data_IF_866422990188
#
_entry.id   IF_866422990188
#
_cell.length_a   1.000
_cell.length_b   1.000
_cell.length_c   1.000
_cell.angle_alpha   90.00
_cell.angle_beta   90.00
_cell.angle_gamma   90.00
#
_symmetry.space_group_name_H-M   'P 1'
#
loop_
_entity.id
_entity.type
_entity.pdbx_description
1 polymer ?
#
# COMPACT_ATOMS: atom_id res chain seq x y z
N UNK A 1 47.59 -54.07 33.40
CA UNK A 1 48.44 -55.05 33.05
C UNK A 1 47.83 -56.10 34.13
N UNK A 2 47.50 -57.18 33.33
CA UNK A 2 46.38 -57.90 32.95
C UNK A 2 45.14 -57.81 32.56
N UNK A 3 44.22 -58.90 32.74
CA UNK A 3 43.91 -59.80 31.66
C UNK A 3 42.62 -59.46 31.39
N UNK A 4 42.23 -59.99 29.46
CA UNK A 4 41.08 -60.90 29.14
C UNK A 4 42.35 -62.47 29.25
N UNK A 5 41.39 -63.57 28.66
CA UNK A 5 40.91 -63.67 27.21
C UNK A 5 40.32 -64.80 26.93
N UNK A 6 39.62 -64.56 25.97
CA UNK A 6 38.81 -65.73 25.12
C UNK A 6 37.49 -66.21 24.92
N UNK A 7 36.46 -66.73 23.91
CA UNK A 7 37.00 -66.36 22.64
C UNK A 7 35.93 -67.92 21.72
N UNK A 8 35.11 -67.71 20.86
CA UNK A 8 35.09 -68.57 19.49
C UNK A 8 33.14 -68.20 19.84
N UNK A 9 32.75 -68.84 18.31
CA UNK A 9 32.54 -68.34 17.59
C UNK A 9 31.96 -68.40 16.25
N UNK A 10 31.99 -67.82 15.02
CA UNK A 10 30.70 -67.52 13.70
C UNK A 10 30.29 -69.61 13.42
N UNK A 11 29.05 -69.37 12.96
CA UNK A 11 29.20 -69.09 11.35
C UNK A 11 27.96 -67.73 11.25
N UNK A 12 27.85 -67.42 10.50
CA UNK A 12 27.77 -67.49 8.22
C UNK A 12 26.42 -67.68 8.28
N UNK A 13 25.15 -66.81 8.07
CA UNK A 13 24.55 -66.87 6.67
C UNK A 13 24.01 -65.68 5.90
N UNK A 14 24.53 -65.05 4.66
CA UNK A 14 24.42 -64.25 3.41
C UNK A 14 22.92 -64.26 2.64
N UNK A 15 22.65 -63.66 2.06
CA UNK A 15 21.92 -63.38 1.48
C UNK A 15 20.40 -62.87 1.53
N UNK A 16 20.27 -61.35 1.86
CA UNK A 16 19.03 -60.87 1.48
C UNK A 16 19.09 -59.37 1.38
N UNK A 17 20.13 -58.54 1.09
CA UNK A 17 20.37 -57.37 0.94
C UNK A 17 19.56 -56.34 0.05
N UNK A 18 18.50 -56.40 0.30
CA UNK A 18 17.36 -55.53 -1.21
C UNK A 18 15.96 -55.94 -0.82
N UNK A 19 15.66 -56.11 0.11
CA UNK A 19 14.21 -56.16 0.71
C UNK A 19 13.92 -55.12 1.23
N UNK A 20 14.62 -54.44 2.64
CA UNK A 20 14.32 -53.59 3.64
C UNK A 20 14.44 -52.20 3.19
N UNK A 21 15.22 -51.78 1.81
CA UNK A 21 15.08 -50.73 1.57
C UNK A 21 13.56 -49.60 1.06
N UNK A 22 13.00 -50.26 0.48
CA UNK A 22 11.56 -50.28 0.07
C UNK A 22 10.36 -50.43 0.93
N UNK A 23 10.34 -50.17 2.11
CA UNK A 23 9.19 -50.13 3.46
C UNK A 23 9.47 -49.04 4.03
N UNK A 24 11.06 -48.65 4.25
CA UNK A 24 11.20 -46.94 5.46
C UNK A 24 10.65 -46.06 4.25
N UNK A 25 10.47 -46.23 2.81
CA UNK A 25 10.49 -44.83 2.20
C UNK A 25 8.66 -44.75 1.69
N UNK A 26 7.88 -45.72 2.02
CA UNK A 26 6.75 -45.42 1.81
C UNK A 26 6.07 -45.16 3.20
N UNK A 27 6.78 -44.73 4.24
CA UNK A 27 6.21 -44.92 5.80
C UNK A 27 6.64 -43.31 6.07
N UNK A 28 6.92 -42.36 4.87
CA UNK A 28 7.27 -40.81 5.13
C UNK A 28 6.95 -40.24 3.85
N UNK A 29 6.00 -40.55 3.47
CA UNK A 29 4.78 -40.01 1.81
C UNK A 29 3.59 -40.67 2.02
N UNK A 30 3.20 -40.61 3.27
CA UNK A 30 1.23 -40.30 3.61
C UNK A 30 0.91 -39.86 4.70
N UNK A 31 1.55 -38.27 4.95
CA UNK A 31 0.91 -37.88 6.16
C UNK A 31 1.04 -36.34 5.93
N UNK A 32 1.80 -35.77 4.82
CA UNK A 32 2.08 -34.18 4.13
C UNK A 32 0.19 -34.27 2.90
N UNK A 33 -0.55 -34.05 3.59
CA UNK A 33 -2.02 -33.77 2.80
C UNK A 33 -3.09 -33.25 3.67
N UNK A 34 -2.05 -32.22 4.67
CA UNK A 34 -3.31 -30.91 5.32
C UNK A 34 -2.43 -30.29 5.61
N UNK A 35 -1.80 -28.86 5.07
CA UNK A 35 -1.67 -27.75 5.27
C UNK A 35 -1.79 -26.50 4.10
N UNK A 36 -2.78 -25.57 4.27
CA UNK A 36 -3.25 -24.88 3.52
C UNK A 36 -2.19 -23.51 4.03
N UNK A 37 -1.48 -23.48 3.43
CA UNK A 37 -0.33 -22.16 3.89
C UNK A 37 -0.27 -21.61 2.17
N UNK A 38 -1.24 -20.87 2.10
CA UNK A 38 -1.77 -19.44 0.67
C UNK A 38 -0.20 -18.24 1.34
N UNK A 39 0.60 -18.96 1.05
CA UNK A 39 2.01 -17.45 1.05
C UNK A 39 1.52 -16.48 -0.24
N UNK A 40 0.65 -15.65 -0.53
CA UNK A 40 0.58 -14.94 -1.14
C UNK A 40 1.21 -13.22 -0.84
N UNK A 41 2.52 -13.59 -1.51
CA UNK A 41 3.71 -12.28 -1.22
C UNK A 41 2.83 -11.31 -2.28
N UNK A 42 1.29 -10.77 -1.93
CA UNK A 42 1.31 -9.19 -2.66
C UNK A 42 2.09 -8.08 -2.56
N UNK A 43 2.45 -7.37 -3.59
CA UNK A 43 3.01 -6.02 -3.57
C UNK A 43 2.34 -5.00 -2.68
N UNK A 44 3.17 -4.00 -2.27
CA UNK A 44 2.97 -3.23 -0.37
C UNK A 44 2.56 -1.32 -1.23
N UNK A 45 1.18 -1.38 -0.90
CA UNK A 45 0.64 0.07 -0.41
C UNK A 45 -0.36 0.54 0.17
N UNK A 46 0.12 1.97 0.81
CA UNK A 46 -0.31 3.24 1.13
C UNK A 46 -0.93 2.75 2.51
N UNK A 47 -0.43 3.76 3.50
CA UNK A 47 -1.22 4.60 4.46
C UNK A 47 -0.26 6.00 4.29
N UNK A 48 1.47 5.64 4.08
CA UNK A 48 1.87 5.94 3.69
C UNK A 48 3.01 5.83 2.25
N UNK A 49 2.43 5.58 1.05
CA UNK A 49 3.38 5.20 0.03
C UNK A 49 2.38 6.21 -1.02
N UNK A 50 2.59 6.29 -2.25
CA UNK A 50 3.44 5.35 -2.98
C UNK A 50 4.44 6.04 -4.41
N UNK A 51 5.27 6.43 -3.80
CA UNK A 51 6.70 6.08 -5.33
C UNK A 51 7.57 5.20 -3.86
N UNK A 52 7.32 4.10 -3.86
CA UNK A 52 8.33 3.01 -3.98
C UNK A 52 9.02 2.29 -5.57
N UNK A 53 9.13 3.14 -6.27
CA UNK A 53 9.60 3.09 -8.05
C UNK A 53 10.92 2.84 -8.06
N UNK A 54 11.48 1.45 -7.51
CA UNK A 54 12.22 0.82 -7.88
C UNK A 54 13.80 1.94 -7.65
N UNK A 55 15.15 1.80 -7.47
CA UNK A 55 16.16 2.00 -7.37
C UNK A 55 16.27 0.59 -8.38
N UNK A 56 17.28 0.84 -9.07
CA UNK A 56 17.90 -0.55 -9.92
C UNK A 56 18.25 -1.33 -8.89
N UNK A 57 17.84 -3.07 -9.32
CA UNK A 57 18.31 -4.25 -9.03
C UNK A 57 18.05 -4.98 -10.21
N UNK A 58 18.73 -5.38 -10.75
CA UNK A 58 19.10 -6.61 -11.98
C UNK A 58 18.11 -7.40 -11.69
N UNK A 59 16.83 -7.74 -11.76
CA UNK A 59 16.35 -9.06 -11.08
C UNK A 59 15.07 -9.57 -12.05
N UNK A 60 15.51 -10.17 -13.15
CA UNK A 60 14.68 -10.67 -14.10
C UNK A 60 13.71 -11.54 -13.35
N UNK A 61 12.54 -11.90 -13.92
CA UNK A 61 11.39 -12.25 -12.58
C UNK A 61 11.15 -13.71 -13.53
N UNK A 62 11.32 -14.55 -12.26
CA UNK A 62 11.31 -16.01 -12.30
C UNK A 62 10.14 -16.19 -13.13
N UNK A 63 10.85 -17.13 -14.67
CA UNK A 63 9.93 -17.73 -15.38
C UNK A 63 9.47 -19.07 -14.82
N UNK A 64 7.99 -18.95 -14.40
CA UNK A 64 6.96 -19.90 -14.30
C UNK A 64 6.81 -20.16 -16.15
N UNK A 65 7.42 -21.83 -16.50
CA UNK A 65 7.34 -21.94 -17.63
C UNK A 65 6.09 -22.02 -18.05
N UNK A 66 5.16 -20.51 -18.67
CA UNK A 66 4.64 -20.39 -19.75
C UNK A 66 4.82 -20.65 -20.85
N UNK A 67 3.89 -21.59 -21.59
CA UNK A 67 4.79 -21.98 -22.94
C UNK A 67 4.77 -20.77 -23.97
N UNK A 68 5.39 -21.29 -24.55
CA UNK A 68 6.72 -19.92 -25.28
C UNK A 68 5.81 -19.51 -26.75
N UNK A 69 4.63 -18.33 -26.54
CA UNK A 69 4.16 -17.90 -27.76
C UNK A 69 4.74 -16.66 -27.82
N UNK A 70 5.66 -16.61 -28.59
CA UNK A 70 6.70 -15.54 -29.53
C UNK A 70 5.68 -14.83 -30.03
N UNK A 71 4.94 -13.61 -29.62
CA UNK A 71 4.09 -12.26 -30.11
C UNK A 71 4.60 -11.12 -29.89
N UNK A 72 6.25 -11.13 -30.10
CA UNK A 72 6.35 -9.43 -30.31
C UNK A 72 5.05 -8.91 -31.11
N UNK A 73 5.30 -7.35 -31.16
CA UNK A 73 4.94 -6.51 -32.37
C UNK A 73 3.06 -6.78 -32.27
N UNK A 74 2.20 -6.56 -31.41
CA UNK A 74 1.00 -6.34 -31.43
C UNK A 74 0.47 -5.67 -30.09
N UNK A 75 1.30 -5.11 -29.58
CA UNK A 75 0.89 -4.34 -28.04
C UNK A 75 0.21 -3.13 -28.09
N UNK A 76 0.31 -2.14 -29.28
CA UNK A 76 0.46 -0.92 -29.58
C UNK A 76 -0.45 -0.05 -30.04
N UNK A 77 -1.65 0.09 -29.24
CA UNK A 77 -3.09 0.42 -29.76
C UNK A 77 -3.96 0.69 -28.53
N UNK A 78 -3.74 0.07 -27.11
CA UNK A 78 -4.39 0.42 -26.07
C UNK A 78 -4.70 1.65 -25.63
N UNK A 79 -5.83 2.73 -26.15
CA UNK A 79 -6.31 3.71 -25.59
C UNK A 79 -6.10 4.13 -24.47
N UNK A 80 -5.34 5.19 -23.79
CA UNK A 80 -4.44 5.79 -23.09
C UNK A 80 -5.87 6.02 -22.45
N UNK A 81 -6.62 6.71 -22.92
CA UNK A 81 -7.98 7.19 -22.11
C UNK A 81 -8.64 6.20 -21.80
N UNK A 82 -8.79 4.78 -21.93
CA UNK A 82 -9.65 3.23 -21.41
C UNK A 82 -8.66 3.06 -20.72
N UNK A 83 -7.32 2.93 -20.13
CA UNK A 83 -6.32 2.98 -18.88
C UNK A 83 -6.23 4.08 -18.16
N UNK A 84 -6.33 4.85 -17.89
CA UNK A 84 -6.88 6.00 -17.05
C UNK A 84 -8.20 5.97 -16.61
N UNK A 85 -9.33 5.89 -17.92
CA UNK A 85 -10.45 5.44 -16.81
C UNK A 85 -10.57 4.26 -15.40
N UNK A 86 -9.33 3.36 -16.21
CA UNK A 86 -9.78 2.63 -15.35
C UNK A 86 -8.92 2.47 -14.25
N UNK A 87 -7.53 3.45 -14.22
CA UNK A 87 -7.12 3.77 -12.96
C UNK A 87 -8.16 4.69 -11.88
N UNK A 88 -8.88 5.41 -12.59
CA UNK A 88 -9.90 6.49 -11.56
C UNK A 88 -10.68 5.60 -11.35
N UNK A 89 -11.54 4.73 -12.13
CA UNK A 89 -12.32 3.84 -11.38
C UNK A 89 -11.77 2.80 -10.44
N UNK A 90 -10.67 2.24 -10.54
CA UNK A 90 -10.46 1.10 -9.53
C UNK A 90 -10.03 2.08 -8.53
N UNK A 91 -9.24 3.28 -8.70
CA UNK A 91 -8.86 4.25 -7.29
C UNK A 91 -10.21 4.56 -6.53
N UNK A 92 -11.32 4.92 -7.07
CA UNK A 92 -12.37 5.26 -6.42
C UNK A 92 -13.19 4.25 -5.77
N UNK A 93 -13.35 3.10 -6.46
CA UNK A 93 -14.18 2.30 -6.66
C UNK A 93 -13.50 1.27 -5.01
N UNK A 94 -11.89 1.35 -4.65
CA UNK A 94 -11.19 0.92 -3.41
C UNK A 94 -11.25 1.66 -2.89
N UNK A 95 -10.66 2.94 -3.14
CA UNK A 95 -10.96 4.01 -2.07
C UNK A 95 -12.11 4.20 -1.20
N UNK A 96 -13.38 3.83 -2.11
CA UNK A 96 -14.11 3.91 -1.17
C UNK A 96 -14.74 2.72 -0.43
N UNK A 97 -14.44 1.38 -0.50
CA UNK A 97 -14.47 -0.05 0.25
C UNK A 97 -13.45 0.92 1.54
N UNK A 98 -12.42 1.20 1.55
CA UNK A 98 -11.32 1.16 2.96
C UNK A 98 -11.74 2.18 3.60
N UNK A 99 -12.37 3.79 2.84
CA UNK A 99 -12.55 5.06 3.92
C UNK A 99 -13.55 4.95 5.12
N UNK A 100 -14.65 3.93 4.87
CA UNK A 100 -15.39 4.19 6.10
C UNK A 100 -14.12 3.44 7.22
N UNK A 101 -13.53 2.79 7.59
CA UNK A 101 -12.30 2.24 8.64
C UNK A 101 -11.43 3.35 8.96
N UNK A 102 -10.84 4.31 7.88
CA UNK A 102 -10.31 5.33 8.33
C UNK A 102 -10.72 6.69 8.56
N UNK A 103 -12.24 6.65 8.44
CA UNK A 103 -13.16 7.94 8.66
C UNK A 103 -13.32 7.98 10.14
N UNK A 104 -13.74 6.65 10.63
CA UNK A 104 -14.20 6.15 12.06
C UNK A 104 -12.62 6.65 12.70
N UNK A 105 -11.59 5.63 12.13
CA UNK A 105 -10.05 6.37 13.21
C UNK A 105 -10.12 8.07 13.32
N UNK A 106 -10.24 8.92 12.15
CA UNK A 106 -9.43 9.96 12.15
C UNK A 106 -10.44 10.89 12.88
N UNK A 107 -11.57 10.58 12.97
CA UNK A 107 -12.73 11.13 13.73
C UNK A 107 -12.24 10.86 14.90
N UNK A 108 -12.05 9.56 15.38
CA UNK A 108 -12.26 9.58 17.15
C UNK A 108 -10.95 10.13 17.55
N UNK A 109 -9.75 10.22 16.95
CA UNK A 109 -8.14 10.82 17.12
C UNK A 109 -8.76 12.52 17.69
N UNK A 110 -9.65 12.83 16.61
CA UNK A 110 -10.14 14.60 16.98
C UNK A 110 -11.15 14.72 18.25
N UNK A 111 -12.18 13.94 18.02
CA UNK A 111 -12.84 14.07 19.26
C UNK A 111 -12.46 13.76 20.22
N UNK A 112 -11.02 12.94 20.69
CA UNK A 112 -10.52 12.81 21.74
C UNK A 112 -9.45 13.87 21.68
N UNK A 113 -8.96 14.63 20.73
CA UNK A 113 -8.01 15.59 20.78
C UNK A 113 -8.97 17.36 21.08
N UNK A 114 -10.17 16.78 20.79
CA UNK A 114 -11.24 18.20 21.23
C UNK A 114 -11.67 17.82 22.53
N UNK A 115 -11.33 16.56 23.72
CA UNK A 115 -11.73 16.58 24.68
C UNK A 115 -13.06 16.30 24.54
N UNK A 116 -13.78 15.82 23.80
CA UNK A 116 -15.24 15.31 24.23
C UNK A 116 -15.61 14.05 24.10
N UNK A 117 -14.99 12.88 23.77
CA UNK A 117 -14.94 11.28 23.76
C UNK A 117 -13.79 10.69 23.43
N UNK A 118 -13.62 9.60 24.63
CA UNK A 118 -13.02 8.36 24.15
C UNK A 118 -12.25 7.85 22.71
N UNK A 119 -11.61 6.97 22.63
CA UNK A 119 -11.34 6.89 21.04
C UNK A 119 -12.57 5.70 20.77
N UNK A 120 -12.60 4.93 21.88
CA UNK A 120 -13.15 3.51 21.42
C UNK A 120 -14.84 3.69 21.47
N UNK A 121 -14.87 4.79 22.24
CA UNK A 121 -16.26 5.12 22.45
C UNK A 121 -16.78 5.89 21.26
N UNK A 122 -15.93 7.13 20.72
CA UNK A 122 -16.09 7.24 19.11
C UNK A 122 -16.27 6.41 18.01
N UNK A 123 -15.43 5.27 17.81
CA UNK A 123 -15.49 4.26 17.04
C UNK A 123 -16.66 3.40 16.97
N UNK A 124 -16.93 3.19 17.93
CA UNK A 124 -18.03 2.26 18.31
C UNK A 124 -19.38 3.02 17.84
N UNK A 125 -19.47 4.50 18.30
CA UNK A 125 -21.04 5.12 17.87
C UNK A 125 -20.84 5.49 16.70
N UNK A 126 -19.29 5.41 15.79
CA UNK A 126 -19.46 5.58 14.44
C UNK A 126 -19.52 4.43 13.27
N UNK A 127 -19.52 3.21 14.15
CA UNK A 127 -19.78 1.70 13.46
C UNK A 127 -21.41 1.32 13.70
N UNK A 128 -21.79 1.77 14.42
CA UNK A 128 -23.12 1.75 14.80
C UNK A 128 -24.23 3.03 13.98
N UNK A 129 -23.25 3.99 13.94
CA UNK A 129 -24.02 4.51 13.27
C UNK A 129 -24.37 4.42 11.21
N UNK A 130 -22.75 4.03 11.02
CA UNK A 130 -22.76 3.81 9.94
C UNK A 130 -23.67 2.41 9.81
N UNK A 131 -23.81 1.67 10.37
CA UNK A 131 -24.48 -0.07 10.17
C UNK A 131 -26.28 1.00 9.87
N UNK A 132 -26.98 1.63 10.77
CA UNK A 132 -27.95 2.08 11.40
C UNK A 132 -28.29 3.06 9.59
N UNK A 133 -27.58 3.32 9.24
CA UNK A 133 -28.00 5.06 8.00
C UNK A 133 -26.85 4.70 7.77
N UNK A 134 -26.67 3.85 6.48
CA UNK A 134 -25.60 3.75 5.50
C UNK A 134 -25.68 4.87 4.19
N UNK A 135 -26.80 5.17 3.92
CA UNK A 135 -27.18 5.95 2.74
C UNK A 135 -26.99 7.47 3.73
N UNK A 136 -27.34 7.75 4.27
CA UNK A 136 -26.83 8.94 5.00
C UNK A 136 -25.54 9.27 5.22
N UNK A 137 -24.67 7.98 6.01
CA UNK A 137 -23.31 8.18 6.11
C UNK A 137 -22.79 8.58 4.57
N UNK A 138 -22.64 7.57 3.68
CA UNK A 138 -22.24 7.77 2.18
C UNK A 138 -22.10 9.52 1.87
N UNK A 139 -23.26 10.18 2.27
CA UNK A 139 -23.81 11.28 1.88
C UNK A 139 -22.39 12.41 2.98
N UNK A 140 -22.53 12.06 4.42
CA UNK A 140 -22.09 13.05 5.33
C UNK A 140 -20.44 13.55 4.53
N UNK A 141 -20.21 14.97 5.30
CA UNK A 141 -19.63 15.29 4.37
C UNK A 141 -18.17 14.94 4.69
N UNK A 142 -17.58 14.49 6.08
CA UNK A 142 -16.77 13.55 6.84
C UNK A 142 -16.31 12.64 5.65
N UNK A 143 -17.75 11.42 5.33
CA UNK A 143 -16.85 10.26 4.48
C UNK A 143 -16.23 10.85 3.30
N UNK A 144 -17.33 11.90 2.54
CA UNK A 144 -16.60 12.57 1.47
C UNK A 144 -15.34 13.05 1.35
N UNK A 145 -15.05 13.58 2.56
CA UNK A 145 -13.87 14.31 2.24
C UNK A 145 -12.92 13.47 2.61
N UNK A 146 -13.27 12.44 3.70
CA UNK A 146 -11.53 11.11 3.30
C UNK A 146 -11.81 10.44 2.07
N UNK A 147 -12.73 10.30 1.56
CA UNK A 147 -12.99 9.77 0.60
C UNK A 147 -12.37 10.52 -0.85
N UNK A 148 -12.80 11.63 -0.79
CA UNK A 148 -11.70 12.30 -2.18
C UNK A 148 -10.53 12.55 -1.82
N UNK A 149 -9.35 12.44 -0.34
CA UNK A 149 -8.48 12.91 -0.17
C UNK A 149 -7.53 11.15 -0.57
N UNK A 150 -8.14 10.31 -0.32
CA UNK A 150 -7.51 9.26 -1.05
C UNK A 150 -8.00 8.92 -2.42
N UNK A 151 -9.16 8.67 -3.04
CA UNK A 151 -9.34 8.78 -4.00
C UNK A 151 -8.60 9.51 -5.31
N UNK A 152 -8.08 10.82 -4.69
CA UNK A 152 -7.62 11.99 -5.84
C UNK A 152 -5.88 11.66 -5.94
N UNK A 153 -5.88 11.47 -4.50
CA UNK A 153 -4.34 10.35 -4.57
C UNK A 153 -3.70 8.95 -5.08
N UNK A 154 -4.90 8.33 -5.05
CA UNK A 154 -5.06 6.97 -5.35
C UNK A 154 -4.84 7.08 -7.09
N UNK A 155 -6.21 7.85 -7.87
CA UNK A 155 -6.18 8.49 -8.94
C UNK A 155 -4.80 8.73 -9.98
N UNK A 156 -4.39 9.94 -8.60
CA UNK A 156 -2.71 10.43 -8.97
C UNK A 156 -2.04 9.75 -9.22
N UNK A 157 -1.51 8.62 -8.62
CA UNK A 157 -0.57 7.62 -8.55
C UNK A 157 -1.03 6.62 -9.49
N UNK A 158 -1.84 5.83 -9.99
CA UNK A 158 -2.61 5.05 -10.98
C UNK A 158 -2.15 5.72 -12.17
N UNK A 159 -2.49 6.92 -12.69
CA UNK A 159 -2.93 7.93 -14.05
C UNK A 159 -1.34 8.24 -14.03
N UNK A 160 -0.57 8.94 -12.95
CA UNK A 160 0.97 8.96 -13.80
C UNK A 160 1.88 7.01 -13.76
N UNK A 161 1.21 6.29 -13.00
CA UNK A 161 2.07 5.12 -13.38
C UNK A 161 1.70 4.75 -14.96
N UNK A 162 0.60 4.75 -15.44
CA UNK A 162 0.13 5.00 -16.79
C UNK A 162 0.83 5.92 -18.07
N UNK A 163 0.90 6.65 -17.38
CA UNK A 163 1.64 7.61 -18.16
C UNK A 163 2.90 7.51 -18.70
N UNK A 164 3.45 7.08 -17.30
CA UNK A 164 5.05 6.31 -17.48
C UNK A 164 4.87 5.21 -18.93
N UNK A 165 4.14 4.36 -18.01
CA UNK A 165 3.70 2.84 -18.70
C UNK A 165 3.78 2.78 -20.23
N UNK A 166 3.08 3.95 -20.61
CA UNK A 166 2.85 4.38 -21.74
C UNK A 166 3.84 4.88 -23.04
N UNK A 167 4.11 6.25 -21.84
CA UNK A 167 5.00 6.65 -22.48
C UNK A 167 6.84 5.92 -22.74
N UNK A 168 6.86 5.57 -21.95
CA UNK A 168 8.44 4.50 -22.06
C UNK A 168 8.45 3.37 -22.84
N UNK A 169 6.90 2.69 -23.39
CA UNK A 169 6.89 1.92 -25.06
C UNK A 169 7.31 2.76 -25.75
N UNK A 170 6.89 4.12 -26.18
CA UNK A 170 7.44 5.11 -27.46
C UNK A 170 8.81 5.42 -27.58
N UNK A 171 9.35 5.48 -26.11
CA UNK A 171 11.07 5.89 -26.09
C UNK A 171 11.79 4.92 -26.96
N UNK A 172 12.54 4.83 -27.99
CA UNK A 172 13.58 4.81 -28.61
C UNK A 172 14.95 4.29 -27.44
N UNK A 173 15.66 3.59 -27.45
CA UNK A 173 16.37 2.70 -26.02
C UNK A 173 17.73 3.93 -26.09
N UNK A 174 17.92 4.48 -27.25
CA UNK A 174 19.13 5.25 -27.10
C UNK A 174 19.35 6.92 -27.32
N UNK A 175 18.67 7.50 -26.19
CA UNK A 175 18.99 9.03 -25.69
C UNK A 175 19.64 9.48 -24.30
N UNK A 176 20.37 9.65 -23.92
CA UNK A 176 21.38 10.08 -22.64
C UNK A 176 20.38 10.07 -21.50
N UNK A 177 21.03 8.52 -20.43
CA UNK A 177 20.25 8.57 -19.48
C UNK A 177 20.05 9.09 -18.14
N UNK A 178 19.74 10.62 -18.17
CA UNK A 178 19.28 11.55 -17.49
C UNK A 178 18.02 11.58 -17.09
N UNK A 179 16.87 11.10 -17.52
CA UNK A 179 15.45 11.17 -17.88
C UNK A 179 14.77 10.88 -16.27
N UNK A 180 15.31 9.52 -15.83
CA UNK A 180 14.77 8.77 -15.05
C UNK A 180 14.41 9.39 -13.42
N UNK A 181 15.65 10.24 -12.88
CA UNK A 181 15.55 10.45 -11.75
C UNK A 181 14.29 11.92 -11.83
N UNK A 182 14.59 12.46 -12.75
CA UNK A 182 13.54 13.89 -13.08
C UNK A 182 12.43 13.79 -13.40
N UNK A 183 12.00 12.28 -13.97
CA UNK A 183 10.49 11.71 -13.53
C UNK A 183 10.44 11.71 -12.23
N UNK A 184 10.75 10.49 -11.79
CA UNK A 184 10.23 10.48 -9.95
C UNK A 184 10.15 11.48 -9.29
N UNK A 185 11.23 12.27 -9.36
CA UNK A 185 10.98 13.28 -8.37
C UNK A 185 10.25 14.14 -9.34
N UNK A 186 9.32 14.15 -9.90
CA UNK A 186 7.80 15.11 -10.73
C UNK A 186 6.69 14.43 -10.03
N UNK A 187 7.20 12.67 -10.56
CA UNK A 187 5.93 12.10 -9.67
C UNK A 187 5.69 12.52 -8.32
N UNK A 188 6.81 12.51 -7.65
CA UNK A 188 6.99 12.58 -6.31
C UNK A 188 6.57 13.87 -5.48
N UNK A 189 6.53 14.96 -7.13
CA UNK A 189 6.18 16.00 -6.03
C UNK A 189 5.27 16.55 -6.83
N UNK A 190 4.36 15.92 -7.54
CA UNK A 190 2.82 15.64 -7.84
C UNK A 190 1.74 15.02 -7.07
N UNK A 191 2.42 13.64 -6.84
CA UNK A 191 1.80 13.05 -5.27
C UNK A 191 1.51 13.72 -3.95
N UNK A 192 3.01 14.20 -3.86
CA UNK A 192 3.00 15.14 -2.29
C UNK A 192 2.10 16.57 -2.43
N UNK A 193 2.13 16.93 -3.55
CA UNK A 193 1.62 17.90 -3.61
C UNK A 193 0.10 17.77 -3.17
N UNK A 194 -0.25 16.31 -4.24
CA UNK A 194 -2.18 16.20 -4.13
C UNK A 194 -2.15 15.91 -2.90
N UNK A 195 -1.34 14.74 -1.93
CA UNK A 195 -1.54 14.35 -0.81
C UNK A 195 -1.76 15.34 0.22
N UNK A 196 -0.71 16.27 0.38
CA UNK A 196 -0.95 17.17 1.48
C UNK A 196 -1.72 18.34 1.18
N UNK A 197 -1.81 18.30 -0.02
CA UNK A 197 -2.51 19.54 -0.33
C UNK A 197 -4.38 19.02 0.46
N UNK A 198 -4.89 18.03 0.16
CA UNK A 198 -5.81 17.29 0.24
C UNK A 198 -5.94 16.99 1.66
N UNK A 199 -4.99 16.38 2.38
CA UNK A 199 -4.74 16.19 3.65
C UNK A 199 -4.84 17.42 4.98
N UNK A 200 -3.99 18.50 3.81
CA UNK A 200 -4.55 19.33 4.50
C UNK A 200 -6.32 20.39 4.61
N UNK A 201 -6.35 20.18 3.90
CA UNK A 201 -7.72 20.78 3.43
C UNK A 201 -8.75 19.95 4.51
N UNK A 202 -8.32 18.74 4.46
CA UNK A 202 -9.33 17.25 5.50
C UNK A 202 -8.71 17.78 6.99
N UNK A 203 -7.70 18.08 6.90
CA UNK A 203 -7.16 18.62 8.37
C UNK A 203 -8.60 19.81 9.09
N UNK A 204 -8.29 20.55 8.26
CA UNK A 204 -9.17 22.18 8.26
C UNK A 204 -10.26 21.81 8.73
N UNK A 205 -10.78 20.96 7.58
CA UNK A 205 -12.68 20.69 7.83
C UNK A 205 -12.75 19.94 9.34
N UNK A 206 -11.62 18.77 9.38
CA UNK A 206 -11.90 17.88 10.46
C UNK A 206 -12.09 18.95 11.75
N UNK A 207 -10.95 19.95 12.04
CA UNK A 207 -10.68 20.22 12.88
C UNK A 207 -11.87 21.30 13.36
N UNK A 208 -12.40 22.19 12.33
CA UNK A 208 -13.51 23.40 12.29
C UNK A 208 -14.96 22.62 12.72
N UNK A 209 -14.79 21.38 12.58
CA UNK A 209 -16.27 20.68 12.25
C UNK A 209 -16.61 19.61 13.87
N UNK A 210 -15.05 19.52 14.35
CA UNK A 210 -14.82 18.74 15.72
C UNK A 210 -14.15 19.49 16.69
N UNK A 211 -14.16 20.99 16.27
CA UNK A 211 -13.51 21.36 17.60
C UNK A 211 -14.81 21.39 18.46
N UNK A 212 -14.09 22.13 19.95
CA UNK A 212 -14.86 22.20 21.25
C UNK A 212 -15.36 24.01 21.01
N UNK A 213 -16.24 24.26 22.10
CA UNK A 213 -16.31 25.33 22.23
C UNK A 213 -14.95 26.56 22.89
N UNK A 214 -14.62 26.19 22.89
CA UNK A 214 -13.31 26.96 23.36
C UNK A 214 -12.29 27.17 22.23
N UNK A 215 -12.05 26.49 20.93
CA UNK A 215 -11.64 26.48 19.90
C UNK A 215 -11.33 27.99 19.57
N UNK A 216 -9.89 28.17 18.34
CA UNK A 216 -9.74 29.43 17.59
C UNK A 216 -10.98 29.83 16.94
N UNK A 217 -11.53 30.72 16.80
CA UNK A 217 -12.50 31.19 15.30
C UNK A 217 -11.79 31.19 14.17
N UNK A 218 -10.61 31.06 14.44
CA UNK A 218 -9.85 30.91 12.82
C UNK A 218 -8.86 29.88 13.16
N UNK A 219 -8.44 28.70 12.39
CA UNK A 219 -7.19 28.27 12.38
C UNK A 219 -6.10 28.82 12.50
N UNK A 220 -5.10 28.65 13.32
CA UNK A 220 -3.87 29.65 13.28
C UNK A 220 -3.02 28.96 12.22
N UNK A 221 -2.30 30.22 11.91
CA UNK A 221 -0.72 30.02 10.61
C UNK A 221 -0.08 28.52 11.52
N UNK A 222 0.75 28.49 12.34
CA UNK A 222 1.44 27.84 13.07
C UNK A 222 0.80 26.37 13.27
N UNK A 223 -0.87 26.08 13.26
CA UNK A 223 -1.60 24.65 13.29
C UNK A 223 -1.18 24.00 11.75
N UNK A 224 -1.36 25.18 10.68
CA UNK A 224 -0.96 24.39 9.37
C UNK A 224 0.26 24.69 9.23
N UNK A 225 1.27 25.19 9.77
CA UNK A 225 2.64 24.45 9.74
C UNK A 225 2.76 23.46 10.70
N UNK A 226 2.43 23.34 11.50
CA UNK A 226 2.45 21.90 12.28
C UNK A 226 1.89 20.40 11.57
N UNK A 227 0.88 20.84 11.01
CA UNK A 227 0.23 19.59 10.18
C UNK A 227 0.95 19.69 8.33
N UNK A 228 1.79 20.40 8.11
CA UNK A 228 3.01 20.18 6.97
C UNK A 228 4.07 19.87 7.17
N UNK A 229 4.81 20.41 8.30
CA UNK A 229 5.84 19.04 9.11
C UNK A 229 5.56 17.98 9.18
N UNK A 230 4.36 17.76 9.71
CA UNK A 230 3.62 16.24 10.15
C UNK A 230 3.91 15.21 8.69
N UNK A 231 3.30 15.81 7.60
CA UNK A 231 3.03 15.78 6.40
C UNK A 231 4.69 15.13 5.95
N UNK A 232 5.50 16.47 5.88
CA UNK A 232 6.76 15.88 5.40
C UNK A 232 7.85 15.08 6.71
N UNK A 233 7.23 14.78 7.65
CA UNK A 233 8.14 13.68 8.10
C UNK A 233 7.61 12.15 8.08
N UNK A 234 5.96 12.15 7.59
CA UNK A 234 5.39 10.64 7.34
C UNK A 234 5.77 10.42 5.39
N UNK A 235 6.03 11.34 4.45
CA UNK A 235 6.39 11.37 3.42
C UNK A 235 7.83 10.92 3.05
N UNK A 236 8.38 11.92 4.15
CA UNK A 236 10.16 11.76 4.29
C UNK A 236 10.74 10.22 4.65
N UNK A 237 9.65 9.70 5.39
CA UNK A 237 9.69 8.57 6.21
C UNK A 237 9.07 7.40 5.30
N UNK A 238 8.59 7.26 4.39
CA UNK A 238 7.87 6.29 3.16
C UNK A 238 8.57 6.27 1.75
N UNK A 239 9.29 7.00 1.75
CA UNK A 239 10.17 7.69 0.26
C UNK A 239 11.31 7.57 0.20
N UNK A 240 12.36 7.98 1.42
CA UNK A 240 13.82 7.90 1.28
C UNK A 240 14.27 7.23 2.71
N UNK A 241 13.37 7.22 4.01
CA UNK A 241 14.05 6.33 4.79
C UNK A 241 13.96 4.69 4.46
N UNK A 242 13.21 3.81 3.50
CA UNK A 242 12.99 2.70 3.32
C UNK A 242 14.29 1.81 2.64
N UNK A 243 14.85 2.62 1.68
CA UNK A 243 15.88 2.44 1.01
C UNK A 243 17.07 2.60 2.18
N UNK A 244 17.76 3.53 2.64
CA UNK A 244 18.11 3.21 3.77
C UNK A 244 18.34 2.50 4.84
N UNK A 245 16.93 1.98 5.00
CA UNK A 245 17.02 1.37 6.20
C UNK A 245 17.10 -0.05 6.18
N UNK A 246 16.88 -0.53 4.45
CA UNK A 246 16.96 -1.68 3.75
C UNK A 246 18.10 -1.95 3.96
N UNK A 247 19.20 -1.42 3.23
CA UNK A 247 20.94 -0.72 3.36
C UNK A 247 21.44 -1.12 4.56
N UNK A 248 20.83 -0.86 5.71
CA UNK A 248 21.32 -1.18 6.75
C UNK A 248 20.70 -2.68 7.51
N UNK A 249 19.60 -2.87 7.45
CA UNK A 249 18.63 -4.38 8.02
C UNK A 249 19.69 -5.44 7.16
N UNK A 250 19.84 -5.20 5.62
CA UNK A 250 20.69 -6.55 4.69
C UNK A 250 22.07 -6.84 5.20
N UNK A 251 22.78 -5.48 5.83
CA UNK A 251 24.09 -5.59 6.55
C UNK A 251 23.92 -6.23 7.54
N UNK A 252 22.95 -5.88 8.54
CA UNK A 252 23.02 -6.35 10.25
C UNK A 252 22.02 -7.65 10.31
N UNK A 253 22.02 -7.92 9.23
CA UNK A 253 21.27 -9.17 9.25
C UNK A 253 21.36 -10.64 8.32
N UNK A 254 20.87 -11.69 8.37
CA UNK A 254 21.02 -12.29 7.14
C UNK A 254 19.55 -12.33 6.23
N UNK A 255 18.93 -11.25 6.42
CA UNK A 255 17.82 -10.68 5.58
C UNK A 255 17.70 -10.36 4.17
N UNK A 256 17.55 -10.95 3.09
CA UNK A 256 17.71 -10.90 1.62
C UNK A 256 17.10 -9.51 1.20
N UNK A 257 17.58 -9.26 0.09
CA UNK A 257 17.25 -7.50 0.15
C UNK A 257 15.81 -6.94 -0.51
N UNK A 258 14.78 -7.97 -1.00
CA UNK A 258 13.33 -8.31 -1.02
C UNK A 258 12.58 -8.13 0.70
N UNK A 259 12.74 -8.97 1.66
CA UNK A 259 12.53 -9.21 2.72
C UNK A 259 12.50 -7.83 3.85
N UNK A 260 14.06 -7.50 3.50
CA UNK A 260 14.74 -6.31 4.43
C UNK A 260 13.89 -4.94 3.60
N UNK A 261 13.58 -5.14 2.04
CA UNK A 261 12.74 -3.82 1.43
C UNK A 261 11.46 -3.34 1.93
N UNK A 262 11.00 -4.78 1.92
CA UNK A 262 9.39 -5.04 2.48
C UNK A 262 9.03 -4.99 3.85
N UNK A 263 10.14 -5.14 5.11
CA UNK A 263 10.05 -4.91 6.08
C UNK A 263 9.99 -3.28 6.49
N UNK A 264 10.98 -2.60 5.88
CA UNK A 264 11.45 -1.23 6.09
C UNK A 264 10.25 -0.79 4.94
N UNK A 265 9.42 -0.68 3.98
CA UNK A 265 8.52 -0.23 3.70
C UNK A 265 7.10 0.11 5.03
N UNK A 266 7.01 -1.05 5.50
CA UNK A 266 6.31 -0.86 6.60
C UNK A 266 7.07 -0.32 8.12
N UNK A 267 7.98 -0.68 8.36
CA UNK A 267 8.37 -0.39 9.79
C UNK A 267 8.77 1.64 9.74
N UNK A 268 9.38 1.80 8.64
CA UNK A 268 9.48 3.23 8.51
C UNK A 268 8.40 4.31 8.57
N UNK A 269 7.30 4.05 8.07
CA UNK A 269 6.17 4.88 8.41
C UNK A 269 5.43 4.60 9.86
N UNK A 270 5.77 3.46 10.33
CA UNK A 270 5.04 2.99 11.39
C UNK A 270 5.92 3.35 12.54
N UNK A 271 6.83 3.52 12.69
CA UNK A 271 8.15 4.41 13.69
C UNK A 271 8.16 6.20 13.33
N UNK A 272 7.76 6.40 12.16
CA UNK A 272 7.46 8.03 12.21
C UNK A 272 6.25 8.40 12.54
N UNK A 273 5.39 7.78 13.28
CA UNK A 273 3.94 7.81 13.75
C UNK A 273 4.51 8.43 15.61
N UNK A 274 5.55 7.75 16.05
CA UNK A 274 6.20 7.85 17.63
C UNK A 274 6.41 9.85 17.41
N UNK A 275 6.57 10.15 16.30
CA UNK A 275 6.89 11.42 16.20
C UNK A 275 5.91 12.82 15.59
N UNK A 276 5.26 12.22 14.13
CA UNK A 276 3.87 12.79 13.34
C UNK A 276 3.13 12.78 14.36
N UNK A 277 2.93 11.76 15.01
CA UNK A 277 1.36 11.82 16.46
C UNK A 277 1.53 13.41 16.93
N UNK A 278 2.17 13.15 17.88
CA UNK A 278 2.99 14.65 18.70
C UNK A 278 2.55 15.86 17.85
N UNK A 279 3.49 15.55 16.81
CA UNK A 279 2.98 16.96 16.20
C UNK A 279 1.65 17.31 14.94
N UNK A 280 1.01 16.00 15.00
CA UNK A 280 -0.44 16.57 14.71
C UNK A 280 -1.04 16.86 15.84
N UNK A 281 -1.11 16.48 16.55
CA UNK A 281 -1.70 16.46 18.21
C UNK A 281 -1.68 17.96 18.63
N UNK A 282 -0.28 18.33 18.84
CA UNK A 282 0.51 19.60 19.05
C UNK A 282 -0.78 20.85 17.70
N UNK A 283 -0.90 20.68 16.72
CA UNK A 283 -1.39 21.38 15.80
C UNK A 283 -2.93 21.30 16.35
N UNK A 284 -3.60 20.56 16.56
CA UNK A 284 -5.29 20.54 16.94
C UNK A 284 -5.09 20.83 18.58
N UNK A 285 -4.60 20.86 19.41
CA UNK A 285 -4.44 21.23 20.62
C UNK A 285 -3.66 22.91 20.71
N UNK A 286 -3.15 23.73 19.82
CA UNK A 286 -3.36 24.74 19.40
C UNK A 286 -4.45 25.59 19.43
N UNK A 287 -5.21 24.46 17.96
CA UNK A 287 -6.65 25.50 17.68
C UNK A 287 -7.57 24.67 18.96
N UNK A 288 -7.74 24.50 19.06
CA UNK A 288 -8.57 23.13 20.26
C UNK A 288 -8.19 24.12 21.81
N UNK A 289 -7.12 24.30 21.81
CA UNK A 289 -6.72 24.62 23.24
C UNK A 289 -5.69 26.38 22.79
N UNK A 290 -6.61 27.43 22.96
CA UNK A 290 -5.69 28.40 22.62
C UNK A 290 -5.07 28.99 23.84
N UNK A 291 -4.95 28.99 25.25
CA UNK A 291 -4.79 28.85 25.64
C UNK A 291 -3.99 30.70 26.17
N UNK A 292 -4.69 31.22 25.96
CA UNK A 292 -4.39 32.79 25.50
C UNK A 292 -4.27 33.39 27.54
N UNK A 293 -4.63 33.06 28.53
CA UNK A 293 -4.94 33.59 29.44
C UNK A 293 -3.49 33.10 30.51
N UNK A 294 -3.02 32.31 29.83
CA UNK A 294 -1.29 31.54 30.92
C UNK A 294 0.02 32.61 30.52
N UNK A 295 0.64 32.38 31.21
CA UNK A 295 1.84 32.32 31.10
C UNK A 295 2.63 31.63 30.23
N UNK A 296 3.70 31.94 28.96
CA UNK A 296 4.34 30.66 28.12
C UNK A 296 4.68 29.60 28.66
N UNK A 297 5.44 29.99 29.82
CA UNK A 297 5.51 28.23 30.68
C UNK A 297 4.74 27.45 30.95
N UNK A 298 3.60 28.01 31.48
CA UNK A 298 2.17 27.39 32.24
C UNK A 298 1.44 26.54 30.30
N UNK A 299 1.37 27.51 29.82
CA UNK A 299 0.99 27.55 28.92
C UNK A 299 1.99 25.72 28.06
N UNK A 300 2.95 25.92 28.02
CA UNK A 300 4.00 24.92 27.22
C UNK A 300 4.05 23.29 28.50
N UNK A 301 3.50 23.71 29.74
CA UNK A 301 3.77 22.68 30.57
C UNK A 301 2.14 21.98 30.23
N UNK A 302 1.15 22.75 30.17
CA UNK A 302 -0.79 22.39 29.76
C UNK A 302 -0.36 21.35 28.65
N UNK A 303 1.01 22.05 28.05
CA UNK A 303 0.39 21.49 26.46
C UNK A 303 1.35 20.06 26.51
N UNK A 304 2.08 20.29 26.95
CA UNK A 304 3.12 18.63 27.52
C UNK A 304 2.09 18.06 28.30
N UNK A 305 1.74 18.05 29.46
CA UNK A 305 0.57 16.97 29.87
C UNK A 305 -0.35 16.58 29.29
N UNK A 306 -1.40 17.37 28.45
CA UNK A 306 -2.08 17.02 27.23
C UNK A 306 -1.66 16.13 26.67
N UNK A 307 -0.49 16.27 25.87
CA UNK A 307 0.42 15.11 24.86
C UNK A 307 0.90 13.91 25.00
N UNK A 308 1.25 14.06 26.82
CA UNK A 308 1.94 12.59 27.26
C UNK A 308 -0.04 11.77 27.38
N UNK A 309 -0.81 12.68 27.80
CA UNK A 309 -1.95 12.17 28.43
C UNK A 309 -2.74 11.30 27.21
N UNK A 310 -2.53 11.79 25.82
CA UNK A 310 -3.09 11.13 24.91
C UNK A 310 -1.90 10.66 23.92
N UNK A 311 -0.79 10.92 24.12
CA UNK A 311 0.21 9.69 23.11
C UNK A 311 -0.32 8.52 22.71
N UNK A 312 -0.40 7.39 23.92
CA UNK A 312 -0.65 6.12 23.40
C UNK A 312 -2.15 5.56 22.22
N UNK A 313 -2.93 6.91 23.01
CA UNK A 313 -4.39 6.64 22.19
C UNK A 313 -3.98 6.80 20.73
N UNK A 314 -3.05 8.14 20.10
CA UNK A 314 -3.48 8.75 19.26
C UNK A 314 -2.55 8.28 18.15
N UNK A 315 -0.89 8.20 19.11
CA UNK A 315 -0.28 7.17 18.19
C UNK A 315 -0.48 5.50 17.75
N UNK A 316 -1.39 5.10 18.63
CA UNK A 316 -1.72 3.52 18.50
C UNK A 316 -2.99 3.85 17.65
N UNK A 317 -4.03 4.24 17.72
CA UNK A 317 -4.95 4.56 16.60
C UNK A 317 -4.36 5.30 14.92
N UNK A 318 -3.28 6.28 15.04
CA UNK A 318 -3.00 6.49 13.38
C UNK A 318 -2.10 5.08 13.54
N UNK A 319 -1.46 4.14 14.15
CA UNK A 319 -0.89 2.50 13.85
C UNK A 319 -2.13 1.73 13.07
N UNK A 320 -3.29 1.83 14.05
CA UNK A 320 -4.25 1.10 13.54
C UNK A 320 -5.07 1.26 12.25
N UNK A 321 -5.37 2.64 11.87
CA UNK A 321 -5.23 3.20 10.63
C UNK A 321 -4.72 2.73 9.82
N UNK A 322 -3.31 2.19 9.66
CA UNK A 322 -2.37 1.57 8.48
C UNK A 322 -2.86 0.62 8.20
N UNK A 323 -3.28 -0.33 9.42
CA UNK A 323 -3.79 -1.72 8.48
C UNK A 323 -5.05 -2.21 7.24
N UNK A 324 -5.63 -1.12 7.54
CA UNK A 324 -6.90 -0.61 6.01
C UNK A 324 -6.86 -0.36 5.24
N UNK A 325 -6.03 1.00 5.35
CA UNK A 325 -5.12 1.21 3.97
C UNK A 325 -4.41 0.59 3.16
N UNK A 326 -4.04 0.13 3.94
CA UNK A 326 -2.29 -1.22 3.71
C UNK A 326 -3.20 -2.23 2.73
N UNK A 327 -3.94 -3.11 3.78
CA UNK A 327 -4.54 -4.34 3.04
C UNK A 327 -5.43 -4.09 2.04
N UNK A 328 -6.21 -3.21 2.84
CA UNK A 328 -8.04 -3.41 1.52
C UNK A 328 -7.17 -2.12 0.49
N UNK A 329 -7.54 -0.88 0.70
CA UNK A 329 -7.02 0.49 -0.03
C UNK A 329 -5.55 -0.19 -1.13
N UNK A 330 -4.71 -0.71 -0.72
CA UNK A 330 -3.11 -1.16 -1.57
C UNK A 330 -3.52 -2.14 -2.54
N UNK A 331 -3.15 -3.42 -1.33
CA UNK A 331 -3.38 -4.38 -2.61
C UNK A 331 -4.73 -4.88 -3.58
N UNK A 332 -5.92 -3.95 -2.50
CA UNK A 332 -6.65 -4.19 -3.45
C UNK A 332 -6.88 -3.37 -4.93
N UNK A 333 -5.99 -2.22 -4.97
CA UNK A 333 -5.92 -1.34 -5.89
C UNK A 333 -4.82 -1.88 -7.17
N UNK A 334 -4.06 -2.39 -6.62
CA UNK A 334 -2.62 -3.14 -7.45
C UNK A 334 -3.96 -4.05 -8.32
N UNK A 335 -4.18 -5.36 -7.71
CA UNK A 335 -5.07 -6.38 -7.76
C UNK A 335 -6.59 -6.11 -9.07
N UNK A 336 -7.18 -4.93 -8.59
CA UNK A 336 -7.98 -4.36 -9.36
C UNK A 336 -7.25 -3.56 -10.67
N UNK A 337 -6.72 -2.96 -10.87
CA UNK A 337 -5.86 -2.34 -11.48
C UNK A 337 -4.99 -3.36 -13.15
N UNK A 338 -4.69 -4.33 -12.41
CA UNK A 338 -3.53 -5.09 -12.90
C UNK A 338 -5.60 -6.61 -13.84
N UNK A 339 -6.12 -6.70 -12.69
CA UNK A 339 -7.42 -7.44 -13.58
C UNK A 339 -8.01 -6.39 -14.89
N UNK A 340 -7.91 -5.15 -14.55
CA UNK A 340 -8.38 -3.95 -15.50
C UNK A 340 -7.50 -4.17 -16.69
N UNK A 341 -6.23 -3.87 -16.78
CA UNK A 341 -5.29 -4.23 -17.59
C UNK A 341 -5.46 -5.68 -18.63
N UNK A 342 -5.67 -7.14 -17.51
CA UNK A 342 -5.68 -8.02 -18.49
C UNK A 342 -7.16 -8.15 -19.27
N UNK A 343 -8.19 -7.26 -19.30
CA UNK A 343 -9.62 -7.35 -19.43
C UNK A 343 -9.25 -6.33 -20.63
N UNK A 344 -9.05 -5.84 -20.75
CA UNK A 344 -8.42 -4.53 -22.07
C UNK A 344 -7.58 -5.49 -22.86
N UNK A 345 -6.30 -5.98 -22.30
CA UNK A 345 -5.56 -6.90 -23.84
C UNK A 345 -7.11 -8.04 -24.25
N UNK A 346 -7.45 -8.55 -23.13
CA UNK A 346 -8.33 -9.81 -23.83
C UNK A 346 -9.23 -9.23 -24.78
N UNK A 347 -9.89 -8.22 -24.56
CA UNK A 347 -10.82 -7.30 -25.94
C UNK A 347 -10.21 -7.01 -27.36
N UNK A 348 -8.67 -6.67 -27.08
CA UNK A 348 -8.13 -6.42 -27.96
C UNK A 348 -7.37 -7.58 -28.54
N UNK A 349 -6.97 -9.00 -27.97
CA UNK A 349 -7.00 -10.13 -28.81
C UNK A 349 -8.12 -10.62 -29.34
N UNK A 350 -9.48 -10.23 -28.88
CA UNK A 350 -10.56 -10.58 -29.32
C UNK A 350 -10.97 -9.53 -30.66
N UNK A 351 -10.95 -8.45 -30.63
CA UNK A 351 -10.82 -7.38 -31.55
C UNK A 351 -9.71 -8.32 -33.20
N UNK A 352 -8.93 -8.09 -32.44
CA UNK A 352 -7.37 -8.04 -33.69
C UNK A 352 -8.17 -9.65 -34.65
N UNK A 353 -8.39 -10.49 -33.60
CA UNK A 353 -8.79 -11.89 -34.14
C UNK A 353 -9.98 -12.22 -35.02
N UNK A 354 -11.07 -11.20 -34.46
CA UNK A 354 -12.23 -11.22 -35.52
C UNK A 354 -11.67 -10.25 -36.58
N UNK A 355 -11.20 -9.23 -37.08
CA UNK A 355 -10.60 -8.40 -37.87
C UNK A 355 -9.59 -9.30 -38.12
N UNK A 356 -8.61 -10.47 -38.21
CA UNK A 356 -7.91 -11.35 -39.24
C UNK A 356 -9.12 -12.18 -39.98
N UNK A 357 -9.95 -12.78 -38.85
CA UNK A 357 -10.69 -14.16 -39.33
C UNK A 357 -11.96 -13.13 -40.93
N UNK A 358 -12.50 -12.22 -40.48
CA UNK A 358 -13.04 -11.41 -41.56
C UNK A 358 -12.24 -10.90 -42.60
N UNK A 359 -11.24 -10.54 -42.84
CA UNK A 359 -10.25 -10.35 -43.46
C UNK A 359 -10.10 -11.51 -45.06
N UNK A 360 -9.58 -12.75 -43.72
CA UNK A 360 -9.48 -14.18 -44.59
C UNK A 360 -10.83 -14.92 -45.33
N UNK A 361 -12.15 -14.55 -44.51
CA UNK A 361 -12.90 -14.87 -45.24
C UNK A 361 -13.84 -14.31 -46.67
N UNK A 362 -12.89 -12.98 -46.58
CA UNK A 362 -13.24 -12.13 -47.53
C UNK A 362 -12.02 -12.32 -48.81
N UNK A 363 -11.07 -12.82 -48.40
CA UNK A 363 -9.96 -13.08 -49.34
C UNK A 363 -10.67 -14.30 -50.05
N UNK A 364 -11.07 -15.23 -49.32
CA UNK A 364 -11.56 -16.70 -49.45
C UNK A 364 -12.70 -16.31 -50.66
N UNK A 365 -13.82 -15.65 -50.14
CA UNK A 365 -14.52 -15.40 -50.92
C UNK A 365 -14.29 -14.94 -52.29
N UNK A 366 -13.59 -13.65 -52.42
CA UNK A 366 -13.10 -13.11 -53.51
C UNK A 366 -11.82 -14.38 -54.75
N UNK A 367 -11.55 -15.26 -54.02
CA UNK A 367 -10.78 -16.49 -54.97
C UNK A 367 -11.67 -17.85 -55.33
N UNK A 368 -12.73 -17.62 -54.82
CA UNK A 368 -13.93 -18.65 -54.76
C UNK A 368 -14.39 -17.80 -56.46
N UNK A 369 -14.99 -16.59 -56.29
CA UNK A 369 -15.68 -15.61 -57.38
C UNK A 369 -14.33 -15.45 -58.89
N UNK A 370 -13.29 -15.85 -58.42
CA UNK A 370 -12.47 -15.61 -59.74
C UNK A 370 -12.06 -17.08 -60.38
N UNK A 371 -13.19 -17.87 -60.46
CA UNK A 371 -12.74 -19.10 -60.70
C UNK A 371 -14.17 -19.59 -61.58
#
# INVERSE_FOLDING_TARGET
NPKNPKNKKKPEERITSQSKSRTTQKMLQKDNNKDSNFTAQAPFPVLATSISTQMHTNISPIQIPRPAVHFRDSTLSSNLASKLAGDIICACTITFGFSPFVTVIDKAIIQKAAGTHGILQSSLNSVVNIARNPGNYVKSPMFLIMWGVYASTYCTVNCLKTIMEHRDHFKEPDALGSSNDAEKFGVFAATTAINSGASMLKDKFYATHFGNATAASTVPKITYGLWGLRDCMVIGSSFILPDLFCGVLTRNTEMDRKTALTVSQLSCPIAAQFIAGPVQLLGLDIYNRPLRNLSFGAAVKERLIFQRTNFTSIVGARIARIAPAYGIGGIGNTYLRDKWKDQLLRKEMQRNWQSKSQLTMGSARRATISI
#
